data_IF_020797867397
#
_entry.id   IF_020797867397
#
_cell.length_a   1.000
_cell.length_b   1.000
_cell.length_c   1.000
_cell.angle_alpha   90.00
_cell.angle_beta   90.00
_cell.angle_gamma   90.00
#
_symmetry.space_group_name_H-M   'P 1'
#
loop_
_entity.id
_entity.type
_entity.pdbx_description
1 polymer ?
2 polymer ?
3 non-polymer ?
4 non-polymer ?
5 water ?
#
# COMPACT_ATOMS: atom_id res chain seq x y z
N UNK A 1 -4.37 -10.06 -36.37
CA UNK A 1 -3.85 -9.04 -37.26
C UNK A 1 -2.33 -8.96 -37.18
N UNK A 2 -1.77 -7.77 -37.41
CA UNK A 2 -0.33 -7.61 -37.20
C UNK A 2 -0.04 -7.26 -35.74
N UNK A 3 0.71 -8.12 -35.06
CA UNK A 3 1.12 -7.86 -33.69
C UNK A 3 2.63 -7.79 -33.54
N UNK A 4 3.12 -6.63 -33.15
CA UNK A 4 4.55 -6.41 -32.97
C UNK A 4 5.07 -7.08 -31.71
N UNK A 5 6.38 -7.08 -31.57
CA UNK A 5 7.02 -7.56 -30.34
C UNK A 5 6.31 -7.03 -29.10
N UNK A 6 6.12 -5.72 -29.05
CA UNK A 6 5.52 -5.07 -27.88
C UNK A 6 4.03 -5.40 -27.65
N UNK A 7 3.24 -5.43 -28.73
CA UNK A 7 1.85 -5.82 -28.62
C UNK A 7 1.78 -7.11 -27.81
N UNK A 8 2.66 -8.05 -28.12
CA UNK A 8 2.66 -9.35 -27.43
C UNK A 8 3.21 -9.25 -26.00
N UNK A 9 4.34 -8.58 -25.84
CA UNK A 9 4.97 -8.41 -24.53
C UNK A 9 3.94 -7.78 -23.60
N UNK A 10 3.21 -6.80 -24.14
CA UNK A 10 2.11 -6.20 -23.42
C UNK A 10 1.06 -7.23 -22.98
N UNK A 11 0.74 -8.14 -23.89
CA UNK A 11 -0.25 -9.15 -23.58
C UNK A 11 0.23 -10.05 -22.45
N UNK A 12 1.44 -10.60 -22.56
CA UNK A 12 1.93 -11.47 -21.50
C UNK A 12 1.96 -10.70 -20.19
N UNK A 13 2.39 -9.45 -20.28
CA UNK A 13 2.44 -8.62 -19.08
C UNK A 13 1.06 -8.55 -18.45
N UNK A 14 0.04 -8.33 -19.28
CA UNK A 14 -1.34 -8.22 -18.84
C UNK A 14 -1.71 -9.49 -18.09
N UNK A 15 -1.28 -10.62 -18.64
CA UNK A 15 -1.66 -11.91 -18.11
C UNK A 15 -0.95 -12.18 -16.77
N UNK A 16 0.34 -11.92 -16.71
CA UNK A 16 1.06 -12.10 -15.46
C UNK A 16 0.50 -11.17 -14.40
N UNK A 17 -0.08 -10.04 -14.81
CA UNK A 17 -0.68 -9.16 -13.82
C UNK A 17 -1.93 -9.84 -13.32
N UNK A 18 -2.76 -10.22 -14.26
CA UNK A 18 -4.00 -10.91 -13.93
C UNK A 18 -3.74 -12.01 -12.90
N UNK A 19 -2.86 -12.93 -13.26
CA UNK A 19 -2.54 -14.02 -12.35
C UNK A 19 -2.12 -13.50 -10.99
N UNK A 20 -1.13 -12.62 -10.96
CA UNK A 20 -0.60 -12.10 -9.72
C UNK A 20 -1.76 -11.63 -8.86
N UNK A 21 -2.59 -10.76 -9.43
CA UNK A 21 -3.68 -10.14 -8.69
C UNK A 21 -4.65 -11.16 -8.11
N UNK A 22 -5.12 -12.07 -8.95
CA UNK A 22 -5.96 -13.15 -8.48
C UNK A 22 -5.32 -13.96 -7.37
N UNK A 23 -4.10 -14.45 -7.55
CA UNK A 23 -3.55 -15.38 -6.55
C UNK A 23 -3.63 -14.83 -5.13
N UNK A 24 -3.58 -13.51 -4.97
CA UNK A 24 -3.77 -12.92 -3.65
C UNK A 24 -5.04 -13.48 -3.00
N UNK A 25 -6.12 -13.43 -3.77
CA UNK A 25 -7.41 -13.93 -3.35
C UNK A 25 -7.36 -15.45 -3.14
N UNK A 26 -6.28 -16.08 -3.57
CA UNK A 26 -6.18 -17.54 -3.56
C UNK A 26 -7.41 -18.16 -4.20
N UNK A 27 -7.71 -17.71 -5.42
CA UNK A 27 -9.04 -17.86 -6.02
C UNK A 27 -9.66 -19.27 -5.96
N UNK A 28 -9.19 -20.21 -6.80
CA UNK A 28 -8.16 -20.21 -7.87
C UNK A 28 -8.67 -19.80 -9.26
N UNK A 29 -7.73 -19.50 -10.16
CA UNK A 29 -8.02 -18.86 -11.45
C UNK A 29 -8.48 -19.80 -12.57
N UNK A 30 -9.59 -19.45 -13.22
CA UNK A 30 -10.17 -20.27 -14.30
C UNK A 30 -9.70 -19.90 -15.72
N UNK A 31 -9.25 -20.90 -16.47
CA UNK A 31 -8.76 -20.71 -17.83
C UNK A 31 -9.74 -19.91 -18.69
N UNK A 32 -11.02 -20.14 -18.48
CA UNK A 32 -12.05 -19.39 -19.21
C UNK A 32 -12.08 -17.95 -18.72
N UNK A 33 -12.02 -17.77 -17.41
CA UNK A 33 -11.93 -16.42 -16.86
C UNK A 33 -10.69 -15.72 -17.39
N UNK A 34 -9.59 -16.47 -17.48
CA UNK A 34 -8.37 -15.96 -18.09
C UNK A 34 -8.65 -15.57 -19.54
N UNK A 35 -9.51 -16.34 -20.18
CA UNK A 35 -9.69 -16.18 -21.61
C UNK A 35 -10.62 -15.01 -21.94
N UNK A 36 -11.65 -14.83 -21.11
CA UNK A 36 -12.60 -13.76 -21.28
C UNK A 36 -11.94 -12.43 -20.99
N UNK A 37 -11.20 -12.37 -19.89
CA UNK A 37 -10.81 -11.09 -19.33
C UNK A 37 -9.43 -10.59 -19.72
N UNK A 38 -8.70 -11.36 -20.53
CA UNK A 38 -7.38 -10.91 -20.95
C UNK A 38 -7.05 -11.18 -22.41
N UNK A 39 -7.28 -12.40 -22.87
CA UNK A 39 -6.87 -12.77 -24.20
C UNK A 39 -7.65 -12.03 -25.29
N UNK A 40 -8.97 -12.05 -25.20
CA UNK A 40 -9.76 -11.48 -26.28
C UNK A 40 -9.30 -12.14 -27.57
N UNK A 41 -9.08 -11.32 -28.60
CA UNK A 41 -8.80 -11.80 -29.95
C UNK A 41 -7.45 -12.48 -30.12
N UNK A 42 -6.59 -12.39 -29.11
CA UNK A 42 -5.26 -13.01 -29.17
C UNK A 42 -5.30 -14.50 -28.86
N UNK A 43 -6.50 -15.09 -28.91
CA UNK A 43 -6.66 -16.49 -28.55
C UNK A 43 -5.79 -17.41 -29.38
N UNK A 44 -5.72 -17.15 -30.69
CA UNK A 44 -5.01 -18.03 -31.63
C UNK A 44 -3.59 -18.41 -31.21
N UNK A 45 -2.92 -17.52 -30.47
CA UNK A 45 -1.53 -17.71 -30.09
C UNK A 45 -1.37 -17.85 -28.58
N UNK A 46 -2.46 -18.20 -27.92
CA UNK A 46 -2.50 -18.19 -26.47
C UNK A 46 -1.52 -19.15 -25.79
N UNK A 47 -1.53 -20.44 -26.17
CA UNK A 47 -0.69 -21.36 -25.39
C UNK A 47 0.75 -20.85 -25.28
N UNK A 48 1.37 -20.49 -26.40
CA UNK A 48 2.69 -19.86 -26.38
C UNK A 48 2.71 -18.65 -25.44
N UNK A 49 1.65 -17.86 -25.52
CA UNK A 49 1.49 -16.67 -24.70
C UNK A 49 1.47 -17.02 -23.21
N UNK A 50 0.64 -17.99 -22.84
CA UNK A 50 0.58 -18.54 -21.49
C UNK A 50 1.97 -18.96 -21.00
N UNK A 51 2.63 -19.82 -21.77
CA UNK A 51 4.00 -20.24 -21.52
C UNK A 51 4.89 -19.09 -21.05
N UNK A 52 4.79 -17.98 -21.76
CA UNK A 52 5.55 -16.78 -21.40
C UNK A 52 5.12 -16.24 -20.04
N UNK A 53 3.82 -16.08 -19.87
CA UNK A 53 3.31 -15.63 -18.59
C UNK A 53 3.96 -16.49 -17.53
N UNK A 54 3.76 -17.79 -17.66
CA UNK A 54 4.28 -18.76 -16.70
C UNK A 54 5.74 -18.49 -16.32
N UNK A 55 6.59 -18.39 -17.34
CA UNK A 55 8.02 -18.18 -17.11
C UNK A 55 8.28 -16.83 -16.44
N UNK A 56 7.88 -15.74 -17.07
CA UNK A 56 8.03 -14.45 -16.41
C UNK A 56 7.51 -14.55 -14.98
N UNK A 57 6.31 -15.11 -14.85
CA UNK A 57 5.70 -15.26 -13.54
C UNK A 57 6.70 -15.91 -12.59
N UNK A 58 7.30 -17.00 -13.05
CA UNK A 58 8.31 -17.67 -12.27
C UNK A 58 9.59 -16.86 -12.15
N UNK A 59 10.12 -16.44 -13.30
CA UNK A 59 11.45 -15.89 -13.32
C UNK A 59 11.59 -14.56 -12.62
N UNK A 60 10.61 -13.68 -12.80
CA UNK A 60 10.76 -12.35 -12.24
C UNK A 60 10.20 -12.28 -10.81
N UNK A 61 9.16 -13.05 -10.53
CA UNK A 61 8.55 -12.98 -9.21
C UNK A 61 8.70 -14.26 -8.43
N UNK A 62 9.30 -15.24 -9.07
CA UNK A 62 9.47 -16.53 -8.43
C UNK A 62 8.14 -17.12 -8.04
N UNK A 63 7.20 -17.21 -8.97
CA UNK A 63 5.97 -17.98 -8.74
C UNK A 63 5.81 -19.13 -9.71
N UNK A 64 5.53 -20.32 -9.20
CA UNK A 64 5.22 -21.43 -10.09
C UNK A 64 3.72 -21.46 -10.37
N UNK A 65 3.34 -21.26 -11.63
CA UNK A 65 1.94 -21.38 -12.02
C UNK A 65 1.64 -22.85 -12.22
N UNK A 66 0.68 -23.35 -11.44
CA UNK A 66 0.36 -24.77 -11.47
C UNK A 66 -1.13 -25.05 -11.57
N UNK A 67 -1.50 -25.96 -12.46
CA UNK A 67 -2.86 -26.47 -12.45
C UNK A 67 -2.92 -27.25 -11.16
N UNK A 68 -4.00 -27.12 -10.41
CA UNK A 68 -4.04 -27.75 -9.09
C UNK A 68 -4.43 -29.23 -9.14
N UNK A 69 -5.46 -29.53 -9.91
CA UNK A 69 -5.78 -30.92 -10.19
C UNK A 69 -5.50 -31.16 -11.67
N UNK A 70 -5.06 -32.36 -12.04
CA UNK A 70 -4.83 -32.65 -13.46
C UNK A 70 -6.13 -32.51 -14.24
N UNK A 71 -6.08 -31.79 -15.36
CA UNK A 71 -7.28 -31.54 -16.16
C UNK A 71 -8.29 -30.74 -15.35
N UNK A 72 -7.78 -29.85 -14.50
CA UNK A 72 -8.61 -28.92 -13.76
C UNK A 72 -9.14 -27.81 -14.64
N UNK A 73 -8.35 -27.41 -15.63
CA UNK A 73 -8.59 -26.17 -16.36
C UNK A 73 -8.57 -25.02 -15.37
N UNK A 74 -7.82 -25.20 -14.27
CA UNK A 74 -7.71 -24.15 -13.27
C UNK A 74 -6.31 -24.09 -12.66
N UNK A 75 -5.83 -22.88 -12.41
CA UNK A 75 -4.44 -22.68 -12.02
C UNK A 75 -4.27 -21.92 -10.72
N UNK A 76 -3.07 -22.02 -10.14
CA UNK A 76 -2.80 -21.38 -8.87
C UNK A 76 -1.34 -20.94 -8.81
N UNK A 77 -1.00 -20.11 -7.83
CA UNK A 77 0.37 -19.66 -7.69
C UNK A 77 1.02 -20.23 -6.45
N UNK A 78 2.21 -20.78 -6.67
CA UNK A 78 2.99 -21.42 -5.63
C UNK A 78 4.27 -20.63 -5.46
N UNK A 79 4.65 -20.39 -4.21
CA UNK A 79 5.86 -19.63 -3.95
C UNK A 79 7.08 -20.56 -3.95
N UNK A 80 8.08 -20.26 -4.80
CA UNK A 80 9.29 -21.06 -4.90
C UNK A 80 10.25 -20.81 -3.73
N UNK A 81 10.26 -19.57 -3.27
CA UNK A 81 11.02 -19.16 -2.09
C UNK A 81 10.30 -19.68 -0.84
N UNK A 82 10.96 -19.84 0.30
CA UNK A 82 12.37 -19.63 0.57
C UNK A 82 12.60 -20.03 2.02
N UNK A 83 11.55 -20.00 2.86
CA UNK A 83 10.20 -19.45 2.66
C UNK A 83 9.73 -18.63 3.87
N UNK A 84 8.98 -17.55 3.64
CA UNK A 84 8.39 -16.74 4.71
C UNK A 84 8.30 -15.25 4.32
N UNK A 89 5.35 -9.41 14.71
CA UNK A 89 6.67 -8.84 15.00
C UNK A 89 7.48 -9.69 15.97
N UNK A 90 6.81 -10.60 16.67
CA UNK A 90 7.53 -11.53 17.55
C UNK A 90 7.30 -12.98 17.12
N UNK A 91 8.38 -13.63 16.69
CA UNK A 91 8.36 -15.05 16.37
C UNK A 91 9.65 -15.73 16.85
N UNK A 94 5.16 -22.33 13.85
CA UNK A 94 5.89 -23.20 14.76
C UNK A 94 6.33 -22.47 16.04
N UNK A 95 5.67 -21.37 16.35
CA UNK A 95 5.94 -20.62 17.57
C UNK A 95 5.06 -21.11 18.71
N UNK A 96 5.43 -20.76 19.95
CA UNK A 96 4.75 -21.27 21.13
C UNK A 96 3.31 -20.77 21.23
N UNK A 97 2.46 -21.51 21.95
CA UNK A 97 1.06 -21.11 21.99
C UNK A 97 0.91 -19.90 22.87
N UNK A 98 1.52 -20.00 24.04
CA UNK A 98 1.41 -19.01 25.10
C UNK A 98 1.99 -17.68 24.64
N UNK A 99 3.12 -17.73 23.96
CA UNK A 99 3.76 -16.51 23.51
C UNK A 99 2.76 -15.61 22.76
N UNK A 100 1.89 -16.20 21.97
CA UNK A 100 0.84 -15.44 21.32
C UNK A 100 0.02 -14.71 22.38
N UNK A 101 -0.47 -15.50 23.34
CA UNK A 101 -1.22 -14.99 24.48
C UNK A 101 -0.54 -13.76 25.10
N UNK A 102 0.66 -13.99 25.60
CA UNK A 102 1.49 -12.94 26.14
C UNK A 102 1.44 -11.74 25.23
N UNK A 103 1.93 -11.95 24.03
CA UNK A 103 1.96 -10.90 23.02
C UNK A 103 0.66 -10.09 23.03
N UNK A 104 -0.46 -10.79 23.02
CA UNK A 104 -1.75 -10.12 23.08
C UNK A 104 -1.81 -9.24 24.33
N UNK A 105 -1.44 -9.84 25.44
CA UNK A 105 -1.54 -9.15 26.73
C UNK A 105 -0.58 -7.98 26.79
N UNK A 106 0.69 -8.23 26.56
CA UNK A 106 1.64 -7.13 26.55
C UNK A 106 1.13 -6.11 25.51
N UNK A 107 0.32 -6.61 24.57
CA UNK A 107 -0.27 -5.75 23.55
C UNK A 107 -1.32 -4.85 24.16
N UNK A 108 -2.38 -5.44 24.70
CA UNK A 108 -3.40 -4.70 25.43
C UNK A 108 -2.77 -3.60 26.27
N UNK A 109 -1.73 -3.97 27.01
CA UNK A 109 -1.11 -3.06 27.96
C UNK A 109 -0.49 -1.84 27.30
N UNK A 110 0.14 -2.03 26.16
CA UNK A 110 0.74 -0.90 25.47
C UNK A 110 -0.36 0.04 25.04
N UNK A 111 -1.45 -0.55 24.57
CA UNK A 111 -2.47 0.20 23.85
C UNK A 111 -3.29 1.17 24.72
N UNK A 112 -3.70 0.76 25.91
CA UNK A 112 -4.47 1.67 26.76
C UNK A 112 -3.58 2.48 27.70
N UNK A 113 -2.56 3.13 27.13
CA UNK A 113 -1.74 4.06 27.89
C UNK A 113 -0.63 3.43 28.70
N UNK A 114 -0.20 2.24 28.27
CA UNK A 114 0.90 1.54 28.90
C UNK A 114 0.57 1.02 30.31
N UNK A 115 -0.72 1.06 30.67
CA UNK A 115 -1.19 0.61 31.99
C UNK A 115 -2.65 0.20 31.91
N UNK A 116 -2.99 -0.96 32.48
CA UNK A 116 -4.37 -1.46 32.39
C UNK A 116 -4.82 -2.31 33.60
N UNK A 117 -6.09 -2.22 33.97
CA UNK A 117 -6.64 -2.99 35.09
C UNK A 117 -6.83 -4.45 34.71
N UNK A 118 -6.84 -5.35 35.70
CA UNK A 118 -6.86 -6.80 35.43
C UNK A 118 -8.17 -7.27 34.81
N UNK A 119 -9.14 -7.46 35.67
CA UNK A 119 -10.40 -8.07 35.34
C UNK A 119 -10.87 -7.74 33.92
N UNK A 120 -10.88 -6.45 33.59
CA UNK A 120 -11.36 -6.00 32.28
C UNK A 120 -10.82 -6.86 31.12
N UNK A 121 -9.53 -7.12 31.15
CA UNK A 121 -8.95 -7.97 30.12
C UNK A 121 -9.48 -9.40 30.27
N UNK A 122 -9.46 -9.92 31.49
CA UNK A 122 -9.75 -11.34 31.73
C UNK A 122 -11.08 -11.85 31.13
N UNK A 123 -12.20 -11.25 31.52
CA UNK A 123 -13.49 -11.65 30.95
C UNK A 123 -13.34 -11.67 29.44
N UNK A 124 -12.73 -10.60 28.96
CA UNK A 124 -12.55 -10.34 27.55
C UNK A 124 -11.54 -11.31 26.91
N UNK A 125 -10.73 -11.95 27.73
CA UNK A 125 -9.66 -12.81 27.22
C UNK A 125 -10.06 -14.28 27.07
N UNK A 126 -10.44 -14.94 28.17
CA UNK A 126 -10.91 -16.32 28.05
C UNK A 126 -11.71 -16.40 26.75
N UNK A 127 -12.73 -15.55 26.66
CA UNK A 127 -13.45 -15.30 25.42
C UNK A 127 -12.71 -15.80 24.19
N UNK A 128 -11.72 -15.03 23.73
CA UNK A 128 -10.97 -15.36 22.52
C UNK A 128 -10.65 -16.85 22.40
N UNK A 142 -5.88 -21.73 31.42
CA UNK A 142 -4.85 -21.52 32.45
C UNK A 142 -4.72 -20.05 32.80
N UNK A 143 -5.66 -19.24 32.31
CA UNK A 143 -5.63 -17.79 32.43
C UNK A 143 -4.98 -17.25 33.71
N UNK A 144 -5.70 -17.28 34.82
CA UNK A 144 -5.22 -16.71 36.07
C UNK A 144 -3.78 -17.06 36.44
N UNK A 145 -3.45 -18.35 36.32
CA UNK A 145 -2.19 -18.89 36.82
C UNK A 145 -0.99 -18.59 35.93
N UNK A 146 -1.22 -18.63 34.62
CA UNK A 146 -0.17 -18.32 33.65
C UNK A 146 0.18 -16.84 33.68
N UNK A 147 -0.81 -15.99 33.92
CA UNK A 147 -0.54 -14.57 33.97
C UNK A 147 0.00 -14.11 35.32
N UNK A 148 -0.32 -14.84 36.38
CA UNK A 148 0.34 -14.63 37.66
C UNK A 148 1.84 -14.95 37.56
N UNK A 149 2.18 -16.07 36.91
CA UNK A 149 3.58 -16.44 36.74
C UNK A 149 4.26 -15.63 35.64
N UNK A 150 3.49 -15.18 34.64
CA UNK A 150 4.00 -14.23 33.66
C UNK A 150 4.74 -13.15 34.41
N UNK A 151 4.33 -12.93 35.65
CA UNK A 151 4.88 -11.88 36.49
C UNK A 151 6.29 -12.20 36.94
N UNK A 152 6.52 -13.45 37.34
CA UNK A 152 7.86 -13.88 37.73
C UNK A 152 8.88 -13.26 36.77
N UNK A 153 8.49 -13.17 35.52
CA UNK A 153 9.39 -12.73 34.48
C UNK A 153 8.87 -11.43 33.82
N UNK A 154 7.95 -11.59 32.88
CA UNK A 154 7.51 -10.53 31.94
C UNK A 154 6.62 -9.45 32.52
N UNK A 155 6.21 -9.57 33.78
CA UNK A 155 5.15 -8.69 34.29
C UNK A 155 5.32 -8.02 35.65
N UNK A 156 4.64 -6.89 35.78
CA UNK A 156 4.61 -6.13 37.03
C UNK A 156 3.16 -5.79 37.39
N UNK A 157 2.67 -6.35 38.49
CA UNK A 157 1.27 -6.16 38.88
C UNK A 157 1.07 -5.77 40.34
N UNK A 158 0.26 -4.73 40.55
CA UNK A 158 -0.07 -4.23 41.89
C UNK A 158 -1.59 -4.31 42.07
N UNK A 159 -2.09 -4.02 43.27
CA UNK A 159 -3.54 -4.08 43.50
C UNK A 159 -4.04 -2.86 44.27
N UNK A 169 -5.54 -5.01 40.82
CA UNK A 169 -4.59 -5.86 40.10
C UNK A 169 -3.97 -5.18 38.87
N UNK A 170 -3.88 -3.85 38.88
CA UNK A 170 -3.34 -3.06 37.76
C UNK A 170 -2.07 -3.63 37.10
N UNK A 171 -1.93 -3.40 35.80
CA UNK A 171 -0.83 -3.98 35.00
C UNK A 171 0.12 -3.01 34.30
N UNK A 172 1.41 -3.35 34.33
CA UNK A 172 2.43 -2.68 33.56
C UNK A 172 3.33 -3.75 32.97
N UNK A 173 4.13 -3.37 31.98
CA UNK A 173 4.92 -4.33 31.21
C UNK A 173 5.90 -5.23 31.97
N UNK A 174 6.61 -4.72 32.98
CA UNK A 174 7.56 -5.56 33.67
C UNK A 174 8.87 -5.70 32.94
N UNK A 175 9.96 -5.87 33.70
CA UNK A 175 11.31 -5.54 33.20
C UNK A 175 11.75 -6.46 32.09
N UNK A 176 11.29 -7.70 32.16
CA UNK A 176 11.87 -8.75 31.34
C UNK A 176 11.66 -8.43 29.89
N UNK A 177 10.53 -7.82 29.60
CA UNK A 177 10.07 -7.74 28.22
C UNK A 177 10.89 -6.77 27.37
N UNK A 178 11.06 -5.55 27.86
CA UNK A 178 11.78 -4.53 27.10
C UNK A 178 13.15 -5.01 26.63
N UNK A 179 13.68 -6.02 27.29
CA UNK A 179 14.93 -6.60 26.85
C UNK A 179 14.67 -7.53 25.68
N UNK A 180 13.43 -8.01 25.58
CA UNK A 180 13.04 -9.00 24.57
C UNK A 180 12.18 -8.44 23.42
N UNK A 181 11.61 -7.26 23.59
CA UNK A 181 10.77 -6.67 22.56
C UNK A 181 10.70 -5.17 22.70
N UNK A 182 9.92 -4.53 21.84
CA UNK A 182 9.83 -3.07 21.82
C UNK A 182 8.40 -2.60 21.69
N UNK A 183 8.18 -1.33 22.03
CA UNK A 183 6.88 -0.71 21.85
C UNK A 183 6.51 -0.78 20.37
N UNK A 184 7.51 -0.63 19.51
CA UNK A 184 7.28 -0.70 18.06
C UNK A 184 6.86 -2.12 17.64
N UNK A 185 7.61 -3.13 18.07
CA UNK A 185 7.32 -4.51 17.73
C UNK A 185 5.90 -4.88 18.15
N UNK A 186 5.55 -4.55 19.39
CA UNK A 186 4.20 -4.82 19.91
C UNK A 186 3.20 -4.15 18.99
N UNK A 187 3.59 -2.99 18.47
CA UNK A 187 2.74 -2.27 17.55
C UNK A 187 2.62 -3.08 16.25
N UNK A 188 3.76 -3.40 15.64
CA UNK A 188 3.75 -4.21 14.42
C UNK A 188 2.80 -5.38 14.60
N UNK A 189 2.83 -5.95 15.79
CA UNK A 189 2.02 -7.11 16.14
C UNK A 189 0.54 -6.77 16.12
N UNK A 190 0.14 -5.84 16.99
CA UNK A 190 -1.26 -5.45 17.07
C UNK A 190 -1.69 -5.00 15.68
N UNK A 191 -0.78 -4.32 14.99
CA UNK A 191 -0.99 -3.96 13.60
C UNK A 191 -1.43 -5.21 12.85
N UNK A 192 -0.51 -6.14 12.67
CA UNK A 192 -0.76 -7.34 11.88
C UNK A 192 -2.05 -8.09 12.21
N UNK A 193 -2.55 -7.97 13.43
CA UNK A 193 -3.80 -8.63 13.77
C UNK A 193 -4.95 -8.11 12.92
N UNK A 194 -5.10 -6.79 12.87
CA UNK A 194 -6.08 -6.19 11.97
C UNK A 194 -5.41 -5.97 10.62
N UNK A 195 -4.09 -6.09 10.62
CA UNK A 195 -3.21 -5.56 9.57
C UNK A 195 -3.07 -4.05 9.76
N UNK A 196 -2.43 -3.36 8.83
CA UNK A 196 -2.18 -1.92 8.93
C UNK A 196 -1.31 -1.57 10.12
N UNK A 197 -1.29 -0.27 10.44
CA UNK A 197 -0.79 0.28 11.71
C UNK A 197 -0.65 1.80 11.69
N UNK A 198 -1.37 2.50 10.79
CA UNK A 198 -1.26 3.94 11.01
C UNK A 198 -2.21 4.37 12.11
N UNK A 199 -3.40 3.76 12.12
CA UNK A 199 -4.59 4.32 12.78
C UNK A 199 -4.71 4.07 14.27
N UNK A 200 -4.47 2.84 14.70
CA UNK A 200 -4.50 2.56 16.12
C UNK A 200 -3.19 3.03 16.74
N UNK A 201 -2.23 3.32 15.88
CA UNK A 201 -0.88 3.65 16.34
C UNK A 201 -0.68 5.14 16.64
N UNK A 202 -1.13 6.02 15.75
CA UNK A 202 -0.57 7.37 15.68
C UNK A 202 -0.42 7.94 17.08
N UNK A 203 -1.51 7.86 17.83
CA UNK A 203 -1.49 8.26 19.21
C UNK A 203 -0.29 7.58 19.88
N UNK A 204 -0.38 6.26 20.02
CA UNK A 204 0.69 5.47 20.62
C UNK A 204 1.97 5.58 19.80
N UNK A 205 1.87 5.16 18.55
CA UNK A 205 2.98 5.21 17.60
C UNK A 205 4.07 6.22 17.94
N UNK A 206 3.71 7.49 18.03
CA UNK A 206 4.71 8.56 18.12
C UNK A 206 5.78 8.30 19.19
N UNK A 207 5.36 7.74 20.32
CA UNK A 207 6.30 7.34 21.35
C UNK A 207 7.08 6.13 20.88
N UNK A 208 6.37 5.18 20.26
CA UNK A 208 6.99 3.98 19.74
C UNK A 208 8.17 4.32 18.85
N UNK A 209 8.03 5.39 18.07
CA UNK A 209 9.13 5.89 17.26
C UNK A 209 10.12 6.62 18.16
N UNK A 210 9.60 7.45 19.05
CA UNK A 210 10.44 8.12 20.02
C UNK A 210 11.19 7.07 20.85
N UNK A 211 10.73 5.83 20.77
CA UNK A 211 11.41 4.73 21.43
C UNK A 211 12.45 4.15 20.47
N UNK A 212 12.08 3.97 19.20
CA UNK A 212 13.04 3.50 18.21
C UNK A 212 14.26 4.39 18.23
N UNK A 213 14.03 5.71 18.22
CA UNK A 213 15.12 6.68 18.32
C UNK A 213 15.79 6.55 19.68
N UNK A 214 14.96 6.39 20.71
CA UNK A 214 15.46 6.18 22.06
C UNK A 214 16.44 5.00 22.11
N UNK A 215 16.21 4.01 21.25
CA UNK A 215 17.01 2.78 21.25
C UNK A 215 18.41 2.96 20.67
N UNK A 216 18.55 3.88 19.71
CA UNK A 216 19.85 4.18 19.13
C UNK A 216 20.85 4.48 20.24
N UNK A 217 20.52 5.47 21.08
CA UNK A 217 21.30 5.72 22.28
C UNK A 217 20.44 5.52 23.52
N UNK B 1 17.88 -9.10 -17.33
CA UNK B 1 18.95 -8.73 -16.42
C UNK B 1 19.03 -9.64 -15.19
N UNK B 2 20.20 -9.65 -14.54
CA UNK B 2 20.45 -10.58 -13.44
C UNK B 2 19.52 -10.42 -12.23
N UNK B 3 18.60 -11.38 -12.10
CA UNK B 3 17.62 -11.39 -11.03
C UNK B 3 18.11 -12.28 -9.92
N UNK B 4 17.82 -11.93 -8.67
CA UNK B 4 18.11 -12.82 -7.56
C UNK B 4 16.85 -13.07 -6.76
N UNK B 5 16.86 -14.13 -5.96
CA UNK B 5 15.71 -14.40 -5.08
C UNK B 5 15.40 -13.18 -4.22
N UNK B 6 16.43 -12.50 -3.76
CA UNK B 6 16.26 -11.28 -2.98
C UNK B 6 15.39 -10.27 -3.72
N UNK B 7 15.53 -10.26 -5.05
CA UNK B 7 14.80 -9.34 -5.92
C UNK B 7 13.35 -9.73 -6.13
N UNK B 8 13.12 -11.03 -6.27
CA UNK B 8 11.77 -11.49 -6.50
C UNK B 8 10.99 -11.32 -5.20
N UNK B 9 11.59 -11.74 -4.10
CA UNK B 9 10.95 -11.63 -2.79
C UNK B 9 10.63 -10.17 -2.47
N UNK B 10 11.51 -9.27 -2.88
CA UNK B 10 11.25 -7.85 -2.74
C UNK B 10 9.96 -7.48 -3.48
N UNK B 11 9.89 -7.90 -4.73
CA UNK B 11 8.72 -7.64 -5.55
C UNK B 11 7.45 -8.26 -4.96
N UNK B 12 7.55 -9.51 -4.51
CA UNK B 12 6.38 -10.15 -3.87
C UNK B 12 5.84 -9.29 -2.74
N UNK B 13 6.76 -8.66 -2.02
CA UNK B 13 6.39 -7.93 -0.82
C UNK B 13 5.85 -6.59 -1.23
N UNK B 14 6.67 -5.85 -1.98
CA UNK B 14 6.25 -4.58 -2.54
C UNK B 14 4.86 -4.60 -3.15
N UNK B 15 4.34 -5.78 -3.49
CA UNK B 15 3.05 -5.86 -4.16
C UNK B 15 1.96 -6.14 -3.17
N UNK B 16 2.22 -7.04 -2.23
CA UNK B 16 1.25 -7.31 -1.20
C UNK B 16 0.99 -5.99 -0.49
N UNK B 17 2.07 -5.25 -0.25
CA UNK B 17 1.96 -3.84 0.10
C UNK B 17 1.63 -3.14 -1.19
N UNK B 18 0.74 -2.16 -1.15
CA UNK B 18 0.46 -1.44 -2.37
C UNK B 18 1.66 -0.58 -2.72
N UNK B 19 2.19 0.09 -1.68
CA UNK B 19 3.12 1.18 -1.85
C UNK B 19 3.96 1.31 -0.59
N UNK B 20 5.17 1.84 -0.70
CA UNK B 20 6.07 1.92 0.45
C UNK B 20 6.90 3.21 0.46
N UNK B 21 7.10 3.77 1.65
CA UNK B 21 7.91 4.96 1.76
C UNK B 21 9.35 4.56 1.63
N UNK B 22 10.20 5.54 1.31
CA UNK B 22 11.58 5.23 0.96
C UNK B 22 12.23 4.33 2.00
N UNK B 23 12.20 4.78 3.25
CA UNK B 23 12.91 4.04 4.30
C UNK B 23 12.37 2.63 4.46
N UNK B 24 11.06 2.46 4.27
CA UNK B 24 10.46 1.14 4.40
C UNK B 24 10.89 0.20 3.29
N UNK B 25 11.25 0.75 2.14
CA UNK B 25 11.70 -0.12 1.07
C UNK B 25 13.18 -0.44 1.26
N UNK B 26 13.94 0.46 1.87
CA UNK B 26 15.30 0.07 2.24
C UNK B 26 15.28 -0.88 3.44
N UNK B 27 14.43 -0.58 4.41
CA UNK B 27 14.20 -1.53 5.49
C UNK B 27 13.85 -2.86 4.84
N UNK B 28 13.07 -2.77 3.76
CA UNK B 28 12.68 -3.95 3.00
C UNK B 28 13.90 -4.54 2.28
N UNK B 29 14.49 -3.77 1.38
CA UNK B 29 15.57 -4.28 0.54
C UNK B 29 16.55 -5.04 1.39
N UNK B 30 17.01 -4.39 2.45
CA UNK B 30 18.00 -4.98 3.34
C UNK B 30 17.46 -6.29 3.94
N UNK B 31 16.19 -6.27 4.36
CA UNK B 31 15.54 -7.44 4.93
C UNK B 31 15.74 -8.66 4.02
N UNK B 32 15.51 -8.47 2.74
CA UNK B 32 15.54 -9.57 1.79
C UNK B 32 16.93 -10.15 1.67
N UNK B 33 17.92 -9.25 1.68
CA UNK B 33 19.32 -9.66 1.70
C UNK B 33 19.69 -10.45 2.96
N UNK B 34 19.28 -9.93 4.11
CA UNK B 34 19.57 -10.59 5.38
C UNK B 34 18.85 -11.93 5.49
N UNK B 35 17.70 -12.05 4.83
CA UNK B 35 16.91 -13.29 4.85
C UNK B 35 17.37 -14.27 3.78
N UNK B 36 17.90 -13.76 2.68
CA UNK B 36 18.47 -14.65 1.68
C UNK B 36 19.75 -15.29 2.20
N UNK B 39 23.52 -13.11 3.19
CA UNK B 39 24.20 -12.06 3.93
C UNK B 39 25.38 -11.49 3.16
N UNK B 40 25.11 -10.62 2.20
CA UNK B 40 26.16 -9.97 1.42
C UNK B 40 26.06 -8.46 1.58
N UNK B 41 26.91 -7.74 0.86
CA UNK B 41 26.83 -6.29 0.82
C UNK B 41 25.53 -5.83 0.14
N UNK B 42 24.92 -4.78 0.65
CA UNK B 42 23.60 -4.34 0.16
C UNK B 42 23.64 -3.04 -0.65
N UNK B 43 23.53 -3.18 -1.97
CA UNK B 43 23.60 -2.05 -2.90
C UNK B 43 22.80 -0.84 -2.43
N UNK B 44 23.21 0.33 -2.89
CA UNK B 44 22.47 1.53 -2.62
C UNK B 44 21.08 1.24 -3.16
N UNK B 45 20.09 1.28 -2.28
CA UNK B 45 18.71 1.00 -2.67
C UNK B 45 18.38 1.55 -4.06
N UNK B 46 18.94 2.70 -4.37
CA UNK B 46 18.75 3.33 -5.67
C UNK B 46 19.32 2.46 -6.79
N UNK B 47 20.54 1.95 -6.61
CA UNK B 47 21.14 1.06 -7.62
C UNK B 47 20.41 -0.26 -7.72
N UNK B 48 20.07 -0.80 -6.57
CA UNK B 48 19.24 -2.00 -6.48
C UNK B 48 18.03 -1.88 -7.38
N UNK B 49 17.22 -0.86 -7.14
CA UNK B 49 16.00 -0.65 -7.91
C UNK B 49 16.23 -0.60 -9.42
N UNK B 50 17.00 0.38 -9.88
CA UNK B 50 17.33 0.52 -11.30
C UNK B 50 17.55 -0.83 -11.96
N UNK B 51 18.34 -1.68 -11.31
CA UNK B 51 18.55 -3.04 -11.76
C UNK B 51 17.22 -3.72 -12.07
N UNK B 52 16.44 -3.96 -11.04
CA UNK B 52 15.13 -4.58 -11.18
C UNK B 52 14.32 -3.91 -12.29
N UNK B 53 14.14 -2.59 -12.18
CA UNK B 53 13.34 -1.87 -13.14
C UNK B 53 13.69 -2.33 -14.55
N UNK B 54 14.94 -2.75 -14.68
CA UNK B 54 15.51 -3.08 -15.98
C UNK B 54 15.17 -4.48 -16.49
N UNK B 55 15.02 -5.44 -15.58
CA UNK B 55 14.51 -6.74 -15.98
C UNK B 55 12.99 -6.65 -16.18
N UNK B 56 12.39 -5.60 -15.64
CA UNK B 56 10.95 -5.38 -15.80
C UNK B 56 10.51 -4.83 -17.16
N UNK B 57 11.43 -4.16 -17.86
CA UNK B 57 11.07 -3.51 -19.12
C UNK B 57 10.12 -4.30 -20.01
N UNK B 58 10.37 -5.61 -20.15
CA UNK B 58 9.59 -6.46 -21.05
C UNK B 58 8.17 -6.67 -20.54
N UNK B 59 7.93 -6.26 -19.29
CA UNK B 59 6.60 -6.32 -18.74
C UNK B 59 6.02 -4.92 -18.83
N UNK B 60 6.87 -3.99 -19.23
CA UNK B 60 6.44 -2.60 -19.39
C UNK B 60 5.81 -2.08 -18.10
N UNK B 61 6.40 -2.50 -16.98
CA UNK B 61 6.02 -2.01 -15.66
C UNK B 61 7.28 -1.66 -14.87
N UNK B 62 7.16 -0.75 -13.90
CA UNK B 62 8.32 -0.28 -13.19
C UNK B 62 8.04 0.02 -11.75
N UNK B 63 9.01 -0.29 -10.89
CA UNK B 63 9.02 0.26 -9.55
C UNK B 63 9.21 1.77 -9.72
N UNK B 64 8.18 2.54 -9.39
CA UNK B 64 8.20 3.98 -9.63
C UNK B 64 8.32 4.72 -8.31
N UNK B 65 9.09 5.81 -8.32
CA UNK B 65 9.24 6.64 -7.14
C UNK B 65 8.33 7.83 -7.33
N UNK B 66 7.60 8.19 -6.30
CA UNK B 66 6.75 9.36 -6.35
C UNK B 66 6.88 10.09 -5.04
N UNK B 67 6.05 11.11 -4.85
CA UNK B 67 6.16 11.94 -3.67
C UNK B 67 4.80 12.52 -3.30
N UNK B 68 4.47 12.52 -2.01
CA UNK B 68 3.10 12.74 -1.58
C UNK B 68 2.61 14.16 -1.70
N UNK B 69 1.29 14.32 -1.75
CA UNK B 69 0.72 15.61 -2.11
C UNK B 69 0.47 16.42 -0.88
N UNK B 70 0.61 15.75 0.25
CA UNK B 70 0.31 16.36 1.53
C UNK B 70 1.59 16.80 2.22
N UNK B 71 2.69 16.08 2.01
CA UNK B 71 3.94 16.46 2.67
C UNK B 71 5.22 15.99 1.96
N UNK B 72 5.10 15.48 0.76
CA UNK B 72 6.27 15.17 -0.03
C UNK B 72 7.15 14.04 0.48
N UNK B 73 6.59 13.08 1.21
CA UNK B 73 7.31 11.84 1.49
C UNK B 73 7.57 11.12 0.17
N UNK B 74 8.73 10.48 0.04
CA UNK B 74 8.96 9.62 -1.14
C UNK B 74 8.24 8.27 -0.98
N UNK B 75 7.44 7.91 -1.97
CA UNK B 75 6.84 6.59 -1.99
C UNK B 75 7.30 5.83 -3.22
N UNK B 76 7.08 4.52 -3.20
CA UNK B 76 7.39 3.67 -4.33
C UNK B 76 6.27 2.67 -4.49
N UNK B 77 5.74 2.54 -5.71
CA UNK B 77 4.77 1.52 -6.02
C UNK B 77 5.17 0.74 -7.27
N UNK B 78 4.57 -0.42 -7.47
CA UNK B 78 4.80 -1.15 -8.70
C UNK B 78 3.75 -0.67 -9.66
N UNK B 79 4.19 0.08 -10.65
CA UNK B 79 3.29 0.78 -11.54
C UNK B 79 3.44 0.37 -13.00
N UNK B 80 2.33 0.38 -13.72
CA UNK B 80 2.31 0.05 -15.13
C UNK B 80 2.77 1.23 -15.97
N UNK B 81 3.58 0.98 -16.99
CA UNK B 81 3.86 2.03 -17.98
C UNK B 81 2.71 2.10 -19.03
N UNK B 82 2.04 0.97 -19.25
CA UNK B 82 0.82 0.92 -20.06
C UNK B 82 -0.27 1.88 -19.56
N UNK B 83 -0.84 2.65 -20.48
CA UNK B 83 -1.73 3.77 -20.13
C UNK B 83 -3.02 3.41 -19.40
N UNK B 84 -3.69 2.36 -19.88
CA UNK B 84 -5.04 2.02 -19.42
C UNK B 84 -5.08 1.22 -18.10
N UNK B 85 -4.49 1.82 -17.07
CA UNK B 85 -4.47 1.22 -15.75
C UNK B 85 -5.78 1.47 -15.00
N UNK B 86 -6.88 0.98 -15.55
CA UNK B 86 -8.13 0.93 -14.79
C UNK B 86 -8.18 -0.43 -14.11
N UNK B 87 -7.25 -1.29 -14.51
CA UNK B 87 -7.38 -2.73 -14.31
C UNK B 87 -6.75 -3.32 -13.06
N UNK B 88 -5.69 -2.71 -12.53
CA UNK B 88 -5.07 -3.27 -11.32
C UNK B 88 -6.13 -3.36 -10.23
N UNK B 89 -7.08 -2.43 -10.28
CA UNK B 89 -8.23 -2.43 -9.39
C UNK B 89 -9.40 -3.19 -9.99
N UNK B 90 -9.61 -2.99 -11.30
CA UNK B 90 -10.67 -3.69 -12.04
C UNK B 90 -10.70 -5.19 -11.70
N UNK B 91 -9.51 -5.74 -11.53
CA UNK B 91 -9.31 -7.14 -11.17
C UNK B 91 -9.59 -7.36 -9.68
N UNK B 92 -9.19 -6.38 -8.88
CA UNK B 92 -9.22 -6.50 -7.43
C UNK B 92 -10.64 -6.47 -6.84
N UNK B 93 -11.54 -5.71 -7.48
CA UNK B 93 -12.85 -5.44 -6.90
C UNK B 93 -14.05 -5.81 -7.76
N UNK B 94 -15.22 -5.75 -7.13
CA UNK B 94 -16.50 -5.97 -7.80
C UNK B 94 -16.84 -4.86 -8.80
N UNK B 95 -17.69 -5.16 -9.77
CA UNK B 95 -18.08 -4.14 -10.73
C UNK B 95 -18.61 -2.95 -9.96
N UNK B 96 -19.58 -3.18 -9.08
CA UNK B 96 -20.16 -2.09 -8.30
C UNK B 96 -19.14 -1.35 -7.43
N UNK B 97 -18.15 -2.08 -6.91
CA UNK B 97 -17.10 -1.45 -6.12
C UNK B 97 -16.29 -0.53 -7.02
N UNK B 98 -15.85 -1.04 -8.16
CA UNK B 98 -15.07 -0.25 -9.11
C UNK B 98 -15.81 1.03 -9.45
N UNK B 99 -17.06 0.87 -9.86
CA UNK B 99 -17.85 2.01 -10.27
C UNK B 99 -17.97 3.01 -9.12
N UNK B 100 -17.98 2.52 -7.88
CA UNK B 100 -18.05 3.43 -6.74
C UNK B 100 -16.77 4.26 -6.69
N UNK B 101 -15.64 3.62 -6.90
CA UNK B 101 -14.38 4.34 -6.99
C UNK B 101 -14.46 5.41 -8.06
N UNK B 102 -14.76 5.02 -9.30
CA UNK B 102 -14.94 5.99 -10.38
C UNK B 102 -15.68 7.22 -9.88
N UNK B 103 -16.97 7.05 -9.59
CA UNK B 103 -17.80 8.11 -9.02
C UNK B 103 -17.06 8.94 -7.96
N UNK B 104 -16.38 8.27 -7.03
CA UNK B 104 -15.64 8.95 -5.97
C UNK B 104 -14.48 9.75 -6.54
N UNK B 105 -13.69 9.11 -7.39
CA UNK B 105 -12.59 9.77 -8.05
C UNK B 105 -13.14 10.96 -8.81
N UNK B 106 -14.20 10.71 -9.58
CA UNK B 106 -14.83 11.76 -10.36
C UNK B 106 -15.06 13.00 -9.48
N UNK B 107 -15.38 12.79 -8.22
CA UNK B 107 -15.66 13.91 -7.32
C UNK B 107 -14.38 14.55 -6.80
N UNK B 108 -13.41 13.71 -6.43
CA UNK B 108 -12.12 14.16 -5.89
C UNK B 108 -11.46 15.18 -6.82
N UNK B 109 -11.60 14.93 -8.12
CA UNK B 109 -11.02 15.79 -9.14
C UNK B 109 -11.66 17.19 -9.21
N UNK B 110 -12.98 17.23 -9.44
CA UNK B 110 -13.70 18.50 -9.56
C UNK B 110 -13.55 19.32 -8.29
N UNK B 111 -13.58 18.62 -7.16
CA UNK B 111 -13.35 19.21 -5.85
C UNK B 111 -12.19 20.17 -5.85
N UNK B 112 -12.44 21.43 -5.46
CA UNK B 112 -11.36 22.41 -5.36
C UNK B 112 -10.22 21.82 -4.53
N UNK B 113 -10.60 21.13 -3.45
CA UNK B 113 -9.66 20.60 -2.47
C UNK B 113 -8.92 19.32 -2.90
N UNK B 114 -9.54 18.52 -3.76
CA UNK B 114 -9.02 17.20 -4.03
C UNK B 114 -9.46 16.28 -2.91
N UNK B 115 -10.40 16.77 -2.10
CA UNK B 115 -11.09 15.92 -1.15
C UNK B 115 -12.59 15.93 -1.36
N UNK B 116 -13.24 14.81 -1.12
CA UNK B 116 -14.69 14.69 -1.23
C UNK B 116 -15.26 14.21 0.09
N UNK B 117 -16.45 14.70 0.46
CA UNK B 117 -17.08 14.24 1.67
C UNK B 117 -17.59 12.82 1.45
N UNK B 118 -17.62 12.04 2.52
CA UNK B 118 -18.22 10.72 2.44
C UNK B 118 -19.66 10.87 1.95
N UNK B 119 -20.38 11.79 2.57
CA UNK B 119 -21.81 11.90 2.34
C UNK B 119 -22.11 12.23 0.89
N UNK B 120 -21.31 13.10 0.29
CA UNK B 120 -21.48 13.45 -1.13
C UNK B 120 -21.25 12.26 -2.04
N UNK B 121 -20.31 11.41 -1.64
CA UNK B 121 -20.00 10.21 -2.37
C UNK B 121 -21.15 9.21 -2.28
N UNK B 122 -21.58 8.92 -1.06
CA UNK B 122 -22.59 7.90 -0.84
C UNK B 122 -23.91 8.20 -1.59
N UNK B 123 -24.20 9.48 -1.81
CA UNK B 123 -25.43 9.83 -2.51
C UNK B 123 -25.42 9.18 -3.89
N UNK B 124 -24.22 8.91 -4.37
CA UNK B 124 -24.06 8.34 -5.71
C UNK B 124 -24.27 6.84 -5.71
N UNK B 125 -24.75 6.30 -4.59
CA UNK B 125 -24.83 4.84 -4.46
C UNK B 125 -25.91 4.18 -5.34
N UNK B 126 -27.02 4.88 -5.59
CA UNK B 126 -28.06 4.33 -6.45
C UNK B 126 -27.61 4.36 -7.91
N UNK B 127 -26.65 5.24 -8.19
CA UNK B 127 -26.08 5.36 -9.51
C UNK B 127 -25.31 4.09 -9.86
N UNK B 128 -24.45 3.67 -8.94
CA UNK B 128 -23.60 2.48 -9.11
C UNK B 128 -24.07 1.45 -10.13
N UNK B 129 -23.15 1.02 -10.98
CA UNK B 129 -23.41 -0.07 -11.91
C UNK B 129 -23.18 -1.36 -11.16
N UNK B 130 -23.55 -2.49 -11.77
CA UNK B 130 -23.17 -3.79 -11.27
C UNK B 130 -23.77 -4.19 -9.94
N UNK B 131 -25.06 -3.98 -9.80
CA UNK B 131 -25.84 -4.61 -8.75
C UNK B 131 -25.88 -3.85 -7.43
N UNK B 132 -27.10 -3.71 -6.93
CA UNK B 132 -27.45 -2.81 -5.83
C UNK B 132 -26.62 -3.00 -4.59
N UNK B 133 -26.08 -1.90 -4.08
CA UNK B 133 -25.48 -1.89 -2.76
C UNK B 133 -26.09 -0.75 -1.95
N UNK B 134 -25.88 -0.77 -0.64
CA UNK B 134 -26.39 0.28 0.21
C UNK B 134 -25.28 1.01 0.91
N UNK B 135 -25.57 2.22 1.36
CA UNK B 135 -24.62 3.06 2.06
C UNK B 135 -23.78 2.29 3.09
N UNK B 136 -24.43 1.50 3.93
CA UNK B 136 -23.70 0.67 4.88
C UNK B 136 -22.57 -0.07 4.16
N UNK B 137 -22.92 -0.92 3.20
CA UNK B 137 -21.94 -1.65 2.38
C UNK B 137 -20.90 -0.71 1.79
N UNK B 138 -21.38 0.44 1.33
CA UNK B 138 -20.55 1.45 0.68
C UNK B 138 -19.50 2.08 1.61
N UNK B 139 -19.90 2.34 2.85
CA UNK B 139 -19.01 2.89 3.86
C UNK B 139 -17.84 1.93 4.10
N UNK B 140 -18.12 0.62 4.08
CA UNK B 140 -17.06 -0.38 4.22
C UNK B 140 -16.08 -0.28 3.05
N UNK B 141 -16.63 -0.40 1.84
CA UNK B 141 -15.81 -0.37 0.64
C UNK B 141 -14.87 0.82 0.65
N UNK B 142 -15.36 1.97 1.11
CA UNK B 142 -14.51 3.15 1.16
C UNK B 142 -13.34 2.88 2.09
N UNK B 143 -13.61 2.14 3.16
CA UNK B 143 -12.54 1.79 4.08
C UNK B 143 -11.60 0.81 3.41
N UNK B 144 -12.14 0.05 2.47
CA UNK B 144 -11.33 -0.90 1.71
C UNK B 144 -10.31 -0.14 0.88
N UNK B 145 -10.79 0.83 0.11
CA UNK B 145 -9.92 1.67 -0.71
C UNK B 145 -8.86 2.37 0.14
N UNK B 146 -9.20 2.62 1.39
CA UNK B 146 -8.27 3.27 2.28
C UNK B 146 -7.24 2.24 2.71
N UNK B 147 -7.73 1.05 3.04
CA UNK B 147 -6.87 -0.03 3.47
C UNK B 147 -5.87 -0.41 2.39
N UNK B 148 -6.26 -0.22 1.13
CA UNK B 148 -5.45 -0.61 -0.01
C UNK B 148 -4.70 0.53 -0.66
N UNK B 149 -4.77 1.71 -0.06
CA UNK B 149 -3.90 2.78 -0.49
C UNK B 149 -4.28 3.33 -1.85
N UNK B 150 -5.55 3.23 -2.20
CA UNK B 150 -6.02 3.96 -3.37
C UNK B 150 -6.65 5.25 -2.88
N UNK B 151 -7.27 5.19 -1.71
CA UNK B 151 -7.89 6.37 -1.10
C UNK B 151 -7.27 6.78 0.24
N UNK B 152 -7.40 8.07 0.54
CA UNK B 152 -6.92 8.62 1.80
C UNK B 152 -8.04 9.42 2.43
N UNK B 153 -8.15 9.35 3.75
CA UNK B 153 -9.17 10.15 4.43
C UNK B 153 -8.64 11.10 5.49
N UNK B 154 -9.26 12.27 5.54
CA UNK B 154 -9.03 13.24 6.59
C UNK B 154 -10.37 13.88 6.89
N UNK B 155 -10.85 13.71 8.12
CA UNK B 155 -12.06 14.38 8.57
C UNK B 155 -13.28 14.00 7.73
N UNK B 156 -13.53 12.70 7.59
CA UNK B 156 -14.67 12.25 6.82
C UNK B 156 -14.64 12.66 5.36
N UNK B 157 -13.49 13.16 4.91
CA UNK B 157 -13.32 13.46 3.50
C UNK B 157 -12.23 12.56 2.91
N UNK B 158 -12.26 12.39 1.60
CA UNK B 158 -11.39 11.43 0.93
C UNK B 158 -10.61 12.05 -0.20
N UNK B 159 -9.31 11.75 -0.25
CA UNK B 159 -8.53 12.08 -1.44
C UNK B 159 -7.84 10.84 -2.01
N UNK B 160 -7.40 10.93 -3.25
CA UNK B 160 -6.64 9.84 -3.83
C UNK B 160 -5.38 9.63 -3.02
N UNK B 161 -5.01 8.36 -2.87
CA UNK B 161 -3.75 8.03 -2.27
C UNK B 161 -2.60 8.19 -3.28
N UNK B 162 -1.43 8.58 -2.79
CA UNK B 162 -0.28 8.71 -3.66
C UNK B 162 -0.19 7.54 -4.61
N UNK B 163 -0.46 6.36 -4.08
CA UNK B 163 -0.39 5.14 -4.86
C UNK B 163 -1.33 5.20 -6.05
N UNK B 164 -2.56 5.65 -5.80
CA UNK B 164 -3.56 5.79 -6.85
C UNK B 164 -2.99 6.58 -8.04
N UNK B 165 -2.32 7.68 -7.71
CA UNK B 165 -1.84 8.59 -8.73
C UNK B 165 -0.69 7.92 -9.49
N UNK B 166 0.27 7.39 -8.75
CA UNK B 166 1.34 6.65 -9.37
C UNK B 166 0.78 5.60 -10.35
N UNK B 167 -0.30 4.92 -9.97
CA UNK B 167 -0.85 3.84 -10.80
C UNK B 167 -1.62 4.37 -12.00
N UNK B 168 -2.44 5.38 -11.78
CA UNK B 168 -3.44 5.72 -12.78
C UNK B 168 -3.33 7.12 -13.38
N UNK B 169 -2.25 7.83 -13.09
CA UNK B 169 -2.15 9.21 -13.58
C UNK B 169 -2.50 9.25 -15.05
N UNK B 170 -1.75 8.49 -15.84
CA UNK B 170 -2.04 8.27 -17.25
C UNK B 170 -3.55 8.20 -17.48
N UNK B 171 -4.14 7.09 -17.05
CA UNK B 171 -5.57 6.89 -17.18
C UNK B 171 -6.31 8.19 -16.90
N UNK B 172 -6.19 8.68 -15.68
CA UNK B 172 -6.96 9.86 -15.24
C UNK B 172 -6.94 11.01 -16.24
N UNK B 173 -5.74 11.47 -16.59
CA UNK B 173 -5.61 12.62 -17.46
C UNK B 173 -6.31 12.37 -18.77
N UNK B 174 -6.09 11.20 -19.36
CA UNK B 174 -6.69 10.88 -20.65
C UNK B 174 -8.21 10.87 -20.59
N UNK B 175 -8.73 10.65 -19.39
CA UNK B 175 -10.15 10.42 -19.17
C UNK B 175 -10.88 11.67 -18.69
N UNK B 176 -10.19 12.52 -17.95
CA UNK B 176 -10.80 13.71 -17.37
C UNK B 176 -10.01 14.98 -17.63
N UNK B 177 -9.68 15.25 -18.91
CA UNK B 177 -8.78 16.34 -19.30
C UNK B 177 -9.26 17.75 -18.93
N UNK B 178 -10.57 17.99 -18.94
CA UNK B 178 -11.07 19.33 -18.64
C UNK B 178 -11.26 19.57 -17.16
N UNK B 179 -11.26 18.49 -16.38
CA UNK B 179 -11.41 18.61 -14.95
C UNK B 179 -10.09 18.41 -14.17
N UNK B 180 -9.07 17.85 -14.82
CA UNK B 180 -7.80 17.62 -14.13
C UNK B 180 -7.09 18.93 -13.88
N UNK B 181 -6.27 18.93 -12.84
CA UNK B 181 -5.44 20.06 -12.47
C UNK B 181 -3.98 19.64 -12.54
N UNK B 182 -3.12 20.55 -13.01
CA UNK B 182 -1.68 20.29 -13.06
C UNK B 182 -0.85 21.37 -12.36
N UNK B 183 0.16 20.94 -11.60
CA UNK B 183 1.09 21.83 -10.92
C UNK B 183 1.85 22.62 -11.97
N UNK B 184 2.17 23.89 -11.73
CA UNK B 184 3.32 24.44 -12.46
C UNK B 184 4.48 23.64 -11.93
N UNK B 185 5.68 24.13 -12.15
CA UNK B 185 6.83 23.45 -11.56
C UNK B 185 6.89 22.00 -12.07
N UNK B 186 6.22 21.09 -11.36
CA UNK B 186 6.11 19.67 -11.76
C UNK B 186 5.42 19.49 -13.11
N UNK B 187 4.31 20.19 -13.29
CA UNK B 187 3.49 19.99 -14.49
C UNK B 187 2.73 18.65 -14.46
N UNK B 188 2.88 17.91 -13.37
CA UNK B 188 2.18 16.65 -13.22
C UNK B 188 0.78 16.85 -12.68
N UNK B 189 0.00 15.78 -12.74
CA UNK B 189 -1.33 15.79 -12.18
C UNK B 189 -1.21 16.23 -10.75
N UNK B 190 -2.19 17.00 -10.32
CA UNK B 190 -2.21 17.54 -8.97
C UNK B 190 -3.62 17.44 -8.43
N UNK B 191 -3.76 16.79 -7.28
CA UNK B 191 -5.07 16.50 -6.68
C UNK B 191 -5.44 17.50 -5.60
N UNK B 192 -4.45 17.86 -4.80
CA UNK B 192 -4.62 18.90 -3.81
C UNK B 192 -3.37 19.74 -3.83
N UNK B 193 -3.55 21.03 -3.58
CA UNK B 193 -2.44 21.96 -3.46
C UNK B 193 -2.92 23.37 -3.29
N UNK B 194 -1.99 24.32 -3.34
CA UNK B 194 -2.31 25.74 -3.21
C UNK B 194 -2.52 26.43 -4.58
N UNK B 195 -3.52 27.30 -4.67
CA UNK B 195 -3.76 28.05 -5.91
C UNK B 195 -3.36 29.50 -5.69
N UNK B 196 -3.22 30.27 -6.77
CA UNK B 196 -3.02 31.71 -6.61
C UNK B 196 -4.37 32.40 -6.73
N UNK B 197 -4.56 33.49 -5.98
CA UNK B 197 -5.80 34.25 -6.02
C UNK B 197 -5.91 35.12 -7.26
N UNK B 198 -4.78 35.46 -7.85
CA UNK B 198 -4.80 36.34 -9.00
C UNK B 198 -4.78 35.53 -10.30
N UNK B 199 -3.79 34.65 -10.44
CA UNK B 199 -3.85 33.66 -11.49
C UNK B 199 -5.05 32.79 -11.16
N UNK B 200 -4.93 31.53 -11.56
CA UNK B 200 -5.70 30.45 -10.98
C UNK B 200 -4.68 29.33 -10.84
N UNK B 201 -3.41 29.73 -10.92
CA UNK B 201 -2.32 28.78 -10.96
C UNK B 201 -2.31 27.91 -9.73
N UNK B 202 -1.87 26.66 -9.89
CA UNK B 202 -1.81 25.72 -8.78
C UNK B 202 -0.48 24.98 -8.74
N UNK B 203 -0.10 24.50 -7.56
CA UNK B 203 1.15 23.78 -7.39
C UNK B 203 1.12 22.89 -6.15
N UNK B 204 1.64 21.68 -6.28
CA UNK B 204 1.67 20.73 -5.17
C UNK B 204 2.40 21.33 -3.96
N UNK B 205 1.83 21.15 -2.78
CA UNK B 205 2.43 21.67 -1.56
C UNK B 205 3.95 21.56 -1.59
N UNK B 206 4.47 20.32 -1.65
CA UNK B 206 5.92 20.11 -1.76
C UNK B 206 6.56 20.95 -2.88
N UNK B 207 5.81 21.25 -3.93
CA UNK B 207 6.35 22.09 -4.99
C UNK B 207 6.45 23.49 -4.44
N UNK B 208 5.39 23.94 -3.78
CA UNK B 208 5.40 25.27 -3.24
C UNK B 208 6.51 25.34 -2.18
N UNK B 209 6.70 24.23 -1.47
CA UNK B 209 7.76 24.16 -0.47
C UNK B 209 9.09 24.43 -1.11
N UNK B 210 9.45 23.64 -2.12
CA UNK B 210 10.72 23.81 -2.83
C UNK B 210 10.82 25.13 -3.61
N UNK B 211 9.82 25.45 -4.42
CA UNK B 211 9.96 26.67 -5.22
C UNK B 211 10.30 27.91 -4.36
N UNK B 212 9.58 28.09 -3.26
CA UNK B 212 9.74 29.26 -2.42
C UNK B 212 10.67 29.01 -1.25
N UNK B 213 11.47 27.94 -1.33
CA UNK B 213 12.32 27.55 -0.22
C UNK B 213 13.31 28.66 0.07
N UNK B 214 13.47 28.99 1.35
CA UNK B 214 14.43 30.01 1.78
C UNK B 214 14.18 31.40 1.16
N UNK B 215 12.94 31.71 0.81
CA UNK B 215 12.64 32.98 0.17
C UNK B 215 11.75 33.81 1.04
N UNK B 216 12.18 35.04 1.29
CA UNK B 216 11.55 35.92 2.26
C UNK B 216 10.32 36.58 1.68
N UNK B 217 10.21 36.52 0.35
CA UNK B 217 9.12 37.18 -0.36
C UNK B 217 8.57 36.28 -1.46
N UNK B 218 7.92 35.17 -1.07
CA UNK B 218 7.44 34.26 -2.10
C UNK B 218 6.53 35.00 -3.04
N UNK B 219 6.85 34.97 -4.32
CA UNK B 219 6.00 35.58 -5.32
C UNK B 219 5.54 34.53 -6.34
N UNK B 220 4.25 34.60 -6.70
CA UNK B 220 3.64 33.70 -7.67
C UNK B 220 4.40 33.71 -8.98
N UNK B 221 4.93 32.56 -9.39
CA UNK B 221 5.83 32.46 -10.55
C UNK B 221 5.21 33.02 -11.83
N UNK B 222 3.99 32.61 -12.12
CA UNK B 222 3.21 33.17 -13.21
C UNK B 222 2.44 34.32 -12.62
N UNK B 223 2.71 35.55 -13.07
CA UNK B 223 2.02 36.75 -12.59
C UNK B 223 2.71 37.47 -11.44
N UNK B 224 3.66 36.78 -10.81
CA UNK B 224 4.53 37.41 -9.82
C UNK B 224 3.86 38.16 -8.66
N UNK B 225 2.56 37.97 -8.47
CA UNK B 225 1.86 38.55 -7.31
C UNK B 225 2.35 37.87 -6.04
N UNK B 226 2.23 38.55 -4.90
CA UNK B 226 2.69 38.01 -3.64
C UNK B 226 1.91 36.74 -3.32
N UNK B 227 2.59 35.74 -2.75
CA UNK B 227 1.99 34.41 -2.54
C UNK B 227 1.25 34.28 -1.20
N UNK B 228 -0.09 34.11 -1.28
CA UNK B 228 -1.05 34.26 -0.16
C UNK B 228 -0.96 33.21 0.94
N UNK B 229 -0.40 32.05 0.62
CA UNK B 229 -0.49 30.88 1.49
C UNK B 229 0.80 30.55 2.25
N UNK B 230 0.67 29.70 3.27
CA UNK B 230 1.79 29.34 4.12
C UNK B 230 2.75 28.41 3.41
N UNK B 231 4.01 28.81 3.27
CA UNK B 231 5.00 27.98 2.57
C UNK B 231 5.50 26.82 3.43
N UNK B 232 5.21 25.58 3.00
CA UNK B 232 5.65 24.40 3.76
C UNK B 232 7.16 24.28 3.75
N UNK B 233 7.68 23.54 4.73
CA UNK B 233 9.11 23.40 4.83
C UNK B 233 9.43 22.07 4.21
N UNK B 234 10.32 22.07 3.21
CA UNK B 234 10.52 20.87 2.37
C UNK B 234 10.91 19.64 3.18
N UNK B 235 10.53 18.47 2.70
CA UNK B 235 10.70 17.23 3.45
C UNK B 235 12.15 16.87 3.77
N UNK B 236 12.35 16.25 4.93
CA UNK B 236 13.65 15.79 5.37
C UNK B 236 13.41 14.69 6.38
N UNK B 237 14.27 13.65 6.37
CA UNK B 237 14.24 12.57 7.38
C UNK B 237 14.46 13.07 8.82
N UNK B 238 13.44 12.90 9.65
CA UNK B 238 13.51 13.31 11.05
C UNK B 238 12.44 12.60 11.87
#
# INVERSE_FOLDING_TARGET
>A
GPRSQKQLELKVSELVQFLLIKDQKKIPIKRADILKHVIGDYKDIFPDLFKRAAERLQYVFGYKLVELEPKSNTYILINTLEPVEEDAEMRGDQGTPTTGLLMIVLGLIFMKGNTLKETEAWDFLRRLGVYPTKKHLIFGDPKKLITEDFVRQRYLEYRRIPHTDPVDYEFQWGPRTNLELSKMKVLKFVAKVHNQDPKDWPAQYCEALADEENRAR
>B
GVMTDVHRRFLQLLMTHGVLEEWDVKRLQTHCYKVHDRNATVDKLEDFINNINSVLESLYIEIKRGVTEDDGRPIYALVNLATTSISKMATDFAENELDLFRKALELIIDSETGFASSTNILNLVDQLKGKKMRKKEAEQVLQKFVQNKWLIEKEGEFTLHGRAILEMEQYIRETYPDAVKICNICHSLLIQGQSCETCGIRMHLPCVAKYFQSNAEPRCPHCNDYWPHEIPKVFDPE
#
